data_IF_600279017248
#
_entry.id   IF_600279017248
#
_cell.length_a   1.000
_cell.length_b   1.000
_cell.length_c   1.000
_cell.angle_alpha   90.00
_cell.angle_beta   90.00
_cell.angle_gamma   90.00
#
_symmetry.space_group_name_H-M   'P 1'
#
loop_
_entity.id
_entity.type
_entity.pdbx_description
1 polymer ?
#
# COMPACT_ATOMS: atom_id res chain seq x y z
N UNK A 1 16.50 -21.63 28.08
CA UNK A 1 15.05 -21.57 27.37
C UNK A 1 15.59 -20.24 25.96
N UNK A 2 15.61 -20.78 24.82
CA UNK A 2 15.54 -19.77 23.63
C UNK A 2 13.89 -18.81 23.50
N UNK A 3 13.98 -17.75 23.86
CA UNK A 3 12.87 -16.67 23.52
C UNK A 3 12.36 -17.04 22.21
N UNK A 4 11.40 -17.35 21.75
CA UNK A 4 10.37 -17.16 20.54
C UNK A 4 10.49 -15.86 19.78
N UNK A 5 11.06 -15.36 19.13
CA UNK A 5 10.85 -14.42 18.34
C UNK A 5 9.60 -13.97 17.78
N UNK A 6 9.05 -12.79 17.77
CA UNK A 6 7.51 -12.97 17.16
C UNK A 6 7.96 -13.10 15.54
N UNK A 7 7.34 -14.23 14.68
CA UNK A 7 7.32 -13.56 13.52
C UNK A 7 6.39 -12.32 13.03
N UNK A 8 7.04 -11.56 12.49
CA UNK A 8 6.24 -10.61 11.85
C UNK A 8 5.84 -11.36 10.39
N UNK A 9 4.18 -11.35 10.85
CA UNK A 9 3.08 -11.39 9.87
C UNK A 9 3.00 -10.36 8.84
N UNK A 10 4.75 -11.01 7.73
CA UNK A 10 4.57 -10.51 6.21
C UNK A 10 3.63 -10.61 5.71
N UNK A 11 1.89 -9.80 5.46
CA UNK A 11 1.27 -10.26 4.54
C UNK A 11 2.15 -10.91 3.44
N UNK A 12 1.77 -12.29 3.42
CA UNK A 12 1.98 -12.71 1.58
C UNK A 12 1.41 -11.93 0.65
N UNK A 13 2.19 -11.69 -0.27
CA UNK A 13 1.93 -10.58 -1.50
C UNK A 13 0.64 -11.84 -2.59
N UNK A 14 -0.06 -11.31 -2.38
CA UNK A 14 -1.47 -12.39 -3.58
C UNK A 14 -1.38 -12.83 -4.60
N UNK A 15 -0.46 -11.23 -5.16
CA UNK A 15 -0.08 -11.39 -6.99
C UNK A 15 -0.23 -9.94 -7.11
N UNK A 16 0.00 -9.44 -8.71
CA UNK A 16 0.70 -8.32 -9.53
C UNK A 16 -1.03 -7.95 -9.71
N UNK A 17 -0.79 -6.44 -10.03
CA UNK A 17 -1.79 -6.02 -10.93
C UNK A 17 -1.16 -4.93 -12.33
N UNK A 18 -1.09 -5.99 -13.16
CA UNK A 18 -0.57 -4.94 -14.41
C UNK A 18 -1.72 -3.84 -15.06
N UNK A 19 -1.36 -2.58 -14.55
CA UNK A 19 -2.49 -1.68 -14.94
C UNK A 19 -1.61 -0.38 -15.71
N UNK A 20 -1.85 0.06 -16.78
CA UNK A 20 -1.46 0.78 -17.58
C UNK A 20 -1.52 2.24 -17.26
N UNK A 21 -0.60 2.88 -16.74
CA UNK A 21 -0.86 4.53 -16.39
C UNK A 21 -0.15 5.10 -16.56
N UNK A 22 -0.58 6.61 -17.00
CA UNK A 22 0.28 8.08 -17.54
C UNK A 22 1.48 8.02 -16.49
N UNK A 23 2.58 8.83 -17.51
CA UNK A 23 3.55 9.22 -16.55
C UNK A 23 3.10 10.05 -15.77
N UNK A 24 2.08 10.94 -15.63
CA UNK A 24 2.22 11.89 -14.54
C UNK A 24 1.53 11.24 -13.20
N UNK A 25 0.98 10.44 -13.55
CA UNK A 25 0.45 9.24 -12.46
C UNK A 25 1.73 8.27 -11.63
N UNK A 26 2.67 7.78 -12.57
CA UNK A 26 3.75 7.30 -12.26
C UNK A 26 4.56 8.14 -11.24
N UNK A 27 4.91 9.20 -11.68
CA UNK A 27 5.65 10.82 -11.18
C UNK A 27 4.96 10.34 -9.36
N UNK A 28 3.39 10.83 -9.71
CA UNK A 28 2.69 10.62 -8.51
C UNK A 28 3.11 9.98 -7.14
N UNK A 29 2.89 8.18 -7.95
CA UNK A 29 3.70 7.14 -7.06
C UNK A 29 4.91 7.20 -6.29
N UNK A 30 5.65 7.95 -7.00
CA UNK A 30 6.95 8.36 -6.50
C UNK A 30 7.25 9.24 -5.65
N UNK A 31 6.40 10.57 -5.69
CA UNK A 31 6.12 11.33 -4.35
C UNK A 31 5.79 11.01 -3.80
N UNK A 32 4.51 10.39 -3.60
CA UNK A 32 3.75 9.87 -2.47
C UNK A 32 4.53 8.47 -1.66
N UNK A 33 5.55 7.87 -2.25
CA UNK A 33 6.07 6.73 -2.00
C UNK A 33 7.15 7.60 -0.67
N UNK A 34 7.71 8.76 -0.90
CA UNK A 34 8.68 9.86 -0.27
C UNK A 34 7.69 10.21 0.68
N UNK A 35 6.87 11.04 0.32
CA UNK A 35 5.84 12.04 1.89
C UNK A 35 5.40 10.82 2.54
N UNK A 36 4.87 9.42 2.37
CA UNK A 36 4.41 8.73 2.74
C UNK A 36 5.97 7.64 3.66
N UNK A 37 6.65 8.03 3.40
CA UNK A 37 7.84 6.99 4.11
C UNK A 37 7.67 5.42 3.96
N UNK A 38 7.13 5.48 2.49
CA UNK A 38 6.54 3.94 2.38
C UNK A 38 8.05 3.12 1.69
N UNK A 39 7.88 2.05 2.15
CA UNK A 39 9.31 1.22 1.45
C UNK A 39 8.81 0.49 0.30
N UNK A 40 7.78 0.70 -0.49
CA UNK A 40 7.31 0.70 -2.16
C UNK A 40 6.34 1.34 -2.62
N UNK A 41 6.45 1.38 -4.21
CA UNK A 41 5.09 1.79 -4.39
C UNK A 41 3.91 1.23 -4.38
N UNK A 42 4.05 -0.65 -4.42
CA UNK A 42 3.14 -1.22 -3.75
C UNK A 42 2.24 -0.87 -2.81
N UNK A 43 3.29 -0.62 -1.28
CA UNK A 43 2.92 0.14 -0.09
C UNK A 43 2.31 0.83 -0.37
N UNK A 44 2.49 1.85 -0.92
CA UNK A 44 1.33 3.22 -1.28
C UNK A 44 0.14 2.74 -2.04
N UNK A 45 -0.17 2.26 -2.99
CA UNK A 45 -1.17 1.62 -3.76
C UNK A 45 -2.52 0.99 -2.46
N UNK A 46 -1.90 0.13 -1.77
CA UNK A 46 -2.50 -0.72 -0.52
C UNK A 46 -2.48 0.47 0.50
N UNK A 47 -1.88 1.18 1.05
CA UNK A 47 -2.84 2.42 2.06
C UNK A 47 -3.55 2.94 1.20
N UNK A 48 -3.60 3.67 -0.23
CA UNK A 48 -4.38 4.23 -0.72
C UNK A 48 -5.55 3.61 -1.05
N UNK A 49 -5.48 2.29 -1.52
CA UNK A 49 -7.11 1.51 -1.41
C UNK A 49 -7.63 1.28 -0.09
N UNK A 50 -7.10 1.06 1.23
CA UNK A 50 -7.96 1.06 2.50
C UNK A 50 -8.33 2.58 2.86
N UNK A 51 -7.64 3.33 2.52
CA UNK A 51 -8.36 4.78 2.81
C UNK A 51 -9.09 4.99 1.74
N UNK A 52 -8.94 5.31 0.50
CA UNK A 52 -10.46 4.87 -0.37
C UNK A 52 -11.41 3.98 0.11
N UNK A 53 -10.97 2.83 0.45
CA UNK A 53 -12.46 1.75 0.99
C UNK A 53 -13.07 2.68 2.50
N UNK A 54 -12.24 3.11 3.64
CA UNK A 54 -12.58 3.92 4.69
C UNK A 54 -13.25 4.99 4.43
N UNK A 55 -13.25 5.64 3.19
CA UNK A 55 -13.75 6.84 2.92
C UNK A 55 -15.03 6.40 2.20
N UNK A 56 -15.26 5.40 1.21
CA UNK A 56 -16.45 4.82 0.70
C UNK A 56 -17.67 4.30 1.62
N UNK A 57 -16.97 3.65 2.73
CA UNK A 57 -17.38 3.07 3.92
C UNK A 57 -18.57 4.28 4.69
N UNK A 58 -17.97 5.61 5.33
CA UNK A 58 -18.37 6.56 6.19
C UNK A 58 -19.19 7.19 4.99
N UNK A 59 -18.74 7.02 3.68
CA UNK A 59 -19.79 8.45 3.10
C UNK A 59 -21.24 7.55 2.51
N UNK A 60 -21.20 6.00 2.93
CA UNK A 60 -22.40 5.15 2.52
C UNK A 60 -23.34 5.15 4.34
N UNK A 61 -22.53 6.14 5.20
CA UNK A 61 -23.12 5.22 7.03
C UNK A 61 -23.95 6.60 6.76
#
# INVERSE_FOLDING_TARGET
>A
MPKKTPMSQLSEQDGFINVPVTRATRAGLHELKESMGAASQAEVIERAVKILLAIQKAARS
#
